data_IF_825028050233
#
_entry.id   IF_825028050233
#
_cell.length_a   1.000
_cell.length_b   1.000
_cell.length_c   1.000
_cell.angle_alpha   90.00
_cell.angle_beta   90.00
_cell.angle_gamma   90.00
#
_symmetry.space_group_name_H-M   'P 1'
#
loop_
_entity.id
_entity.type
_entity.pdbx_description
1 polymer ?
#
# COMPACT_ATOMS: atom_id res chain seq x y z
N UNK A 1 -8.97 7.57 -11.86
CA UNK A 1 -7.89 7.01 -11.41
C UNK A 1 -8.73 5.48 -10.70
N UNK A 2 -8.58 4.78 -10.45
CA UNK A 2 -8.87 3.66 -9.17
C UNK A 2 -8.01 3.20 -8.80
N UNK A 3 -7.89 3.77 -6.94
CA UNK A 3 -6.94 3.26 -6.12
C UNK A 3 -8.09 2.65 -5.51
N UNK A 4 -7.30 1.58 -4.37
CA UNK A 4 -7.91 0.31 -4.15
C UNK A 4 -6.61 0.41 -2.36
N UNK A 5 -7.96 -0.06 -1.81
CA UNK A 5 -7.39 -0.28 -0.28
C UNK A 5 -7.38 -2.11 -0.25
N UNK A 6 -6.55 -2.67 0.54
CA UNK A 6 -5.82 -4.24 1.06
C UNK A 6 -6.23 -4.36 2.38
N UNK A 7 -7.51 -5.28 2.17
CA UNK A 7 -7.48 -6.13 3.39
C UNK A 7 -6.85 -7.62 3.30
N UNK A 8 -6.65 -8.32 4.10
CA UNK A 8 -6.55 -9.59 4.86
C UNK A 8 -7.21 -10.97 4.02
N UNK A 9 -8.20 -10.21 3.23
CA UNK A 9 -8.94 -11.56 2.80
C UNK A 9 -9.44 -10.91 1.43
N UNK A 10 -8.34 -10.35 0.73
CA UNK A 10 -8.61 -9.83 -0.15
C UNK A 10 -7.32 -10.79 -1.56
N UNK A 11 -8.58 -11.28 -2.27
CA UNK A 11 -7.57 -11.67 -3.38
C UNK A 11 -7.07 -11.24 -4.48
N UNK A 12 -5.85 -11.09 -4.05
CA UNK A 12 -4.60 -10.16 -4.80
C UNK A 12 -5.04 -10.15 -6.54
N UNK A 13 -5.04 -11.38 -6.76
CA UNK A 13 -5.21 -11.43 -8.10
C UNK A 13 -5.63 -10.59 -8.54
N UNK A 14 -7.41 -10.94 -7.94
CA UNK A 14 -8.35 -10.45 -8.76
C UNK A 14 -8.27 -8.63 -9.06
N UNK A 15 -7.48 -7.95 -7.44
CA UNK A 15 -7.59 -6.59 -7.80
C UNK A 15 -6.07 -6.38 -9.00
N UNK A 16 -5.27 -7.24 -9.33
CA UNK A 16 -4.23 -7.07 -10.19
C UNK A 16 -4.92 -7.08 -11.58
N UNK A 17 -5.80 -8.22 -11.55
CA UNK A 17 -6.89 -8.13 -12.91
C UNK A 17 -7.68 -7.18 -13.42
N UNK A 18 -7.86 -6.46 -12.45
CA UNK A 18 -8.66 -4.79 -12.79
C UNK A 18 -8.06 -4.20 -13.97
N UNK A 19 -8.44 -3.83 -14.96
CA UNK A 19 -8.42 -2.70 -15.89
C UNK A 19 -7.84 -1.80 -15.53
N UNK A 20 -8.38 -1.10 -14.35
CA UNK A 20 -8.53 0.49 -13.87
C UNK A 20 -7.55 0.61 -12.72
N UNK A 21 -6.87 -0.71 -12.43
CA UNK A 21 -6.01 -0.17 -11.18
C UNK A 21 -4.39 0.33 -11.54
N UNK A 22 -4.77 1.63 -10.91
CA UNK A 22 -3.88 2.12 -10.82
C UNK A 22 -2.38 2.73 -10.07
N UNK A 23 -2.54 2.37 -8.94
CA UNK A 23 -2.47 2.21 -7.22
C UNK A 23 -3.41 1.42 -6.39
N UNK A 24 -1.96 1.10 -5.23
CA UNK A 24 -2.71 0.36 -4.07
C UNK A 24 -1.84 1.36 -3.28
N UNK A 25 -3.03 1.59 -2.29
CA UNK A 25 -2.31 2.48 -1.27
C UNK A 25 -2.41 2.34 0.01
N UNK A 26 -2.50 1.02 0.47
CA UNK A 26 -2.44 0.22 1.88
C UNK A 26 -1.17 -1.32 1.71
N UNK A 27 -0.33 -0.49 1.70
CA UNK A 27 0.51 -1.97 1.82
C UNK A 27 1.45 -1.85 3.06
N UNK A 28 1.09 -2.80 4.13
CA UNK A 28 1.40 -3.05 5.18
C UNK A 28 2.26 -4.22 5.66
N UNK A 29 2.70 -4.70 4.49
CA UNK A 29 3.33 -5.91 5.02
C UNK A 29 4.45 -6.55 4.11
N UNK A 30 5.85 -7.19 3.81
CA UNK A 30 6.67 -7.67 2.84
C UNK A 30 5.16 -9.22 2.26
N UNK A 31 4.52 -9.77 2.49
CA UNK A 31 3.86 -10.54 2.13
C UNK A 31 2.95 -9.53 1.65
N UNK A 32 2.34 -8.82 1.30
CA UNK A 32 1.36 -7.90 0.08
C UNK A 32 2.38 -7.34 -0.79
N UNK A 33 3.47 -6.93 -0.47
CA UNK A 33 4.80 -6.73 -1.56
C UNK A 33 4.66 -8.03 -2.70
N UNK A 34 5.26 -9.44 -1.82
CA UNK A 34 5.47 -10.37 -2.83
C UNK A 34 3.87 -10.99 -3.73
N UNK A 35 3.18 -10.77 -2.75
CA UNK A 35 2.22 -11.29 -3.96
C UNK A 35 1.86 -10.45 -4.92
N UNK A 36 1.72 -9.08 -4.56
CA UNK A 36 1.14 -8.17 -5.99
C UNK A 36 2.91 -8.04 -7.02
N UNK A 37 4.24 -7.83 -6.62
CA UNK A 37 5.27 -8.19 -7.27
C UNK A 37 5.01 -9.32 -8.00
N UNK A 38 4.83 -10.75 -7.45
CA UNK A 38 4.42 -11.73 -8.87
C UNK A 38 3.34 -11.74 -9.13
N UNK A 39 2.16 -11.47 -8.85
CA UNK A 39 0.45 -10.93 -9.99
C UNK A 39 1.13 -9.94 -11.01
N UNK A 40 1.61 -9.02 -11.00
CA UNK A 40 2.28 -8.16 -11.64
C UNK A 40 3.27 -8.28 -12.58
N UNK A 41 4.48 -9.62 -11.98
CA UNK A 41 4.88 -10.20 -12.88
C UNK A 41 4.48 -11.11 -14.28
N UNK A 42 3.43 -11.56 -14.16
CA UNK A 42 2.48 -12.62 -14.93
C UNK A 42 2.40 -11.86 -15.64
N UNK A 43 1.59 -10.33 -15.51
CA UNK A 43 0.60 -9.20 -16.56
C UNK A 43 2.36 -8.74 -17.11
N UNK A 44 3.52 -8.62 -16.93
CA UNK A 44 4.47 -7.87 -17.51
C UNK A 44 4.51 -6.56 -17.37
N UNK A 45 3.89 -5.90 -15.91
CA UNK A 45 3.61 -4.63 -15.45
C UNK A 45 4.18 -3.72 -14.23
N UNK A 46 4.43 -3.04 -13.91
CA UNK A 46 4.52 -2.17 -12.83
C UNK A 46 3.55 -1.42 -12.27
N UNK A 47 3.40 -1.60 -10.77
CA UNK A 47 2.18 -1.33 -10.19
C UNK A 47 2.52 -0.10 -8.99
N UNK A 48 2.05 0.72 -9.21
CA UNK A 48 2.31 1.82 -8.24
C UNK A 48 1.97 1.24 -6.46
N UNK A 49 2.51 1.68 -5.74
CA UNK A 49 2.35 1.01 -4.43
C UNK A 49 2.29 1.95 -3.25
N UNK A 50 1.53 2.57 -2.03
CA UNK A 50 1.73 3.61 -1.20
C UNK A 50 2.50 2.20 0.23
N UNK A 51 2.74 2.63 1.00
CA UNK A 51 3.05 1.87 2.48
C UNK A 51 1.95 2.67 3.39
N UNK A 52 0.87 2.09 4.11
CA UNK A 52 0.31 2.73 5.10
C UNK A 52 0.79 2.62 6.23
N UNK A 53 1.03 4.07 7.35
CA UNK A 53 1.50 4.07 8.02
C UNK A 53 0.18 4.77 8.87
N UNK A 54 0.81 4.00 10.29
CA UNK A 54 -0.15 3.79 11.59
C UNK A 54 0.32 5.61 12.02
N UNK A 55 0.29 6.59 12.03
CA UNK A 55 0.43 7.99 12.36
C UNK A 55 0.02 8.61 14.11
N UNK A 56 -1.17 7.43 13.91
CA UNK A 56 -1.85 7.91 15.77
C UNK A 56 -1.62 7.32 16.71
N UNK A 57 -0.65 6.04 16.85
CA UNK A 57 -0.63 4.48 17.37
C UNK A 57 -2.10 4.11 18.12
N UNK A 58 -2.87 4.38 17.26
CA UNK A 58 -4.21 2.99 18.20
C UNK A 58 -4.01 2.21 17.34
N UNK A 59 -4.09 1.00 17.95
CA UNK A 59 -3.91 -0.37 17.87
C UNK A 59 -4.54 -0.26 16.85
N UNK A 60 -5.82 -0.32 17.28
CA UNK A 60 -7.07 -0.65 16.16
C UNK A 60 -7.11 -0.17 14.96
N UNK A 61 -5.90 0.20 14.29
CA UNK A 61 -5.74 1.03 12.89
C UNK A 61 -4.91 -0.02 12.19
N UNK A 62 -4.97 -0.41 11.08
CA UNK A 62 -3.99 -1.11 10.39
C UNK A 62 -2.54 -0.22 10.16
N UNK A 63 -2.13 -0.60 9.07
CA UNK A 63 -0.60 0.21 9.50
C UNK A 63 0.34 -0.27 10.03
N UNK A 64 1.80 0.24 9.19
CA UNK A 64 2.65 0.13 9.82
C UNK A 64 3.02 0.82 10.97
N UNK A 65 4.01 0.89 11.62
CA UNK A 65 4.14 2.32 13.03
C UNK A 65 5.30 2.78 11.96
N UNK A 66 5.39 3.92 12.51
CA UNK A 66 6.56 5.49 11.60
C UNK A 66 8.05 4.05 11.40
N UNK A 67 8.32 3.88 12.57
CA UNK A 67 9.30 3.52 12.51
C UNK A 67 10.14 2.04 11.55
N UNK A 68 8.75 1.24 11.16
CA UNK A 68 8.95 -0.26 10.47
C UNK A 68 8.57 0.29 9.12
N UNK A 69 7.74 1.53 8.71
CA UNK A 69 7.57 1.86 7.45
C UNK A 69 8.92 2.39 6.18
N UNK A 70 9.85 3.15 6.83
CA UNK A 70 10.77 2.81 5.89
C UNK A 70 11.57 1.81 5.71
N UNK A 71 11.38 0.96 6.33
CA UNK A 71 12.02 -0.92 5.99
C UNK A 71 11.51 -1.51 4.60
N UNK A 72 9.74 -1.16 5.23
CA UNK A 72 9.25 -1.67 4.13
C UNK A 72 9.13 -0.96 2.85
N UNK A 73 8.99 0.31 2.54
CA UNK A 73 9.56 1.11 1.54
C UNK A 73 10.78 0.50 0.88
N UNK A 74 12.12 0.56 1.91
CA UNK A 74 13.36 -0.31 1.25
C UNK A 74 12.99 -1.83 0.76
N UNK A 75 12.61 -2.64 1.17
CA UNK A 75 11.78 -4.23 0.53
C UNK A 75 11.36 -3.94 -0.60
N UNK A 76 10.48 -2.48 -0.91
CA UNK A 76 9.51 -2.32 -2.15
C UNK A 76 10.52 -2.49 -3.00
N UNK A 77 11.53 -1.28 -2.89
CA UNK A 77 12.50 -1.01 -3.91
C UNK A 77 13.45 -1.79 -3.96
N UNK A 78 13.75 -2.42 -3.28
CA UNK A 78 15.11 -3.46 -3.51
C UNK A 78 14.64 -4.82 -4.29
N UNK A 79 12.89 -5.42 -3.35
CA UNK A 79 12.72 -6.73 -3.99
C UNK A 79 11.86 -6.73 -4.48
N UNK A 80 11.29 -5.74 -4.89
CA UNK A 80 9.94 -5.73 -5.48
C UNK A 80 9.92 -5.14 -7.57
N UNK A 81 10.47 -5.73 -8.26
CA UNK A 81 10.93 -5.35 -9.48
C UNK A 81 10.03 -4.75 -10.43
N UNK A 82 8.70 -5.22 -10.08
CA UNK A 82 6.78 -5.02 -10.97
C UNK A 82 6.46 -4.44 -9.62
N UNK A 83 7.21 -3.41 -8.94
CA UNK A 83 6.07 -2.57 -7.97
C UNK A 83 7.04 -1.50 -8.09
N UNK A 84 6.29 -0.25 -7.94
CA UNK A 84 7.03 0.89 -7.28
C UNK A 84 6.75 1.73 -6.67
N UNK A 85 7.24 1.83 -5.54
CA UNK A 85 7.07 2.67 -4.58
C UNK A 85 6.85 4.28 -4.36
N UNK A 86 5.66 4.62 -4.41
CA UNK A 86 5.05 5.99 -4.75
C UNK A 86 4.65 6.87 -3.87
N UNK A 87 5.57 6.33 -2.58
CA UNK A 87 5.03 7.35 -0.94
C UNK A 87 4.54 6.67 -0.06
N UNK A 88 3.70 7.40 0.87
CA UNK A 88 3.09 6.97 2.12
C UNK A 88 1.93 7.39 2.15
N UNK A 89 1.29 6.29 2.95
CA UNK A 89 -0.20 6.88 2.81
C UNK A 89 -0.76 6.62 4.58
N UNK A 90 -1.59 7.46 4.78
CA UNK A 90 -2.57 7.28 6.13
C UNK A 90 -4.32 7.62 6.10
N UNK A 91 -4.47 6.62 6.98
CA UNK A 91 -5.95 6.64 7.29
C UNK A 91 -5.93 7.71 8.85
N UNK A 92 -6.36 9.13 8.31
CA UNK A 92 -6.62 10.16 9.21
C UNK A 92 -7.89 9.75 10.52
N UNK A 93 -7.34 9.82 11.70
CA UNK A 93 -8.42 9.84 12.68
C UNK A 93 -9.64 10.94 12.78
N UNK A 94 -10.86 10.48 12.92
CA UNK A 94 -11.26 11.30 13.49
C UNK A 94 -11.70 12.41 14.43
N UNK A 95 -11.17 12.22 15.34
CA UNK A 95 -10.62 12.94 16.30
C UNK A 95 -9.98 14.15 15.82
N UNK A 96 -9.20 14.98 14.82
CA UNK A 96 -8.80 15.64 14.50
C UNK A 96 -9.81 16.53 13.51
N UNK A 97 -10.59 17.03 13.47
CA UNK A 97 -11.56 17.92 12.65
C UNK A 97 -10.45 18.55 11.71
N UNK A 98 -10.04 17.94 10.31
CA UNK A 98 -10.13 18.91 8.58
C UNK A 98 -9.38 17.28 7.92
N UNK A 99 -9.58 17.49 6.78
CA UNK A 99 -9.49 16.65 5.64
C UNK A 99 -9.70 15.09 6.28
N UNK A 100 -10.30 14.24 5.17
CA UNK A 100 -10.04 13.98 4.07
C UNK A 100 -8.72 12.79 3.38
N UNK A 101 -9.01 11.77 3.20
CA UNK A 101 -8.24 10.54 3.09
C UNK A 101 -6.42 11.40 1.93
N UNK A 102 -6.01 12.17 2.66
CA UNK A 102 -4.49 12.13 2.24
C UNK A 102 -3.53 12.79 3.30
N UNK A 103 -2.31 12.30 3.45
CA UNK A 103 -1.15 12.92 3.09
C UNK A 103 -0.44 11.78 2.63
N UNK A 104 0.11 12.81 0.98
CA UNK A 104 0.72 12.28 0.22
C UNK A 104 2.45 13.40 0.14
N UNK A 105 3.10 12.51 1.01
CA UNK A 105 4.50 12.55 0.97
C UNK A 105 5.37 12.04 -0.24
#
# INVERSE_FOLDING_TARGET
>A
MATTAVQDNIKIGKICSSPSLYCVETIESQKHCDMFNKEMGKKEGVLNVFVQVNTSHEEQKGGLSLDDAPDLACYISDNCPNLRFSGFMTIGSFEHRFVGFQLIL
#
